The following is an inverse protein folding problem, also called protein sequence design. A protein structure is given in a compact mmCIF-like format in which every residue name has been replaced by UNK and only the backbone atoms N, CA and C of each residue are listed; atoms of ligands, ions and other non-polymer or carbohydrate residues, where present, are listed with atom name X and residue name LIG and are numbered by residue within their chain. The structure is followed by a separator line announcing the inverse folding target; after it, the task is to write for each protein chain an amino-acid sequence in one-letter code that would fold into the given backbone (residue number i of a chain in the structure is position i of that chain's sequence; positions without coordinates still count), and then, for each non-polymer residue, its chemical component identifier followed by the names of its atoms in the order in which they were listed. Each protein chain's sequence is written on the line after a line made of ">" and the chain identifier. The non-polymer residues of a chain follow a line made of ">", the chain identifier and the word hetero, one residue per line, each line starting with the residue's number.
data_IF_146254453887
#
_entry.id   IF_146254453887
#
_cell.length_a   1.000
_cell.length_b   1.000
_cell.length_c   1.000
_cell.angle_alpha   90.00
_cell.angle_beta   90.00
_cell.angle_gamma   90.00
#
_symmetry.space_group_name_H-M   'P 1'
#
loop_
_entity.id
_entity.type
_entity.pdbx_description
1 polymer ?
#
# COMPACT_ATOMS: atom_id res chain seq x y z
N UNK A 1 50.87 -7.38 27.15
CA UNK A 1 50.79 -6.54 26.80
C UNK A 1 49.79 -7.31 25.63
N UNK A 2 48.48 -7.69 25.81
CA UNK A 2 47.82 -8.86 25.17
C UNK A 2 46.35 -8.40 24.82
N UNK A 3 46.17 -7.19 24.34
CA UNK A 3 44.36 -6.36 24.45
C UNK A 3 44.60 -5.57 23.40
N UNK A 4 45.22 -5.72 22.39
CA UNK A 4 44.37 -4.53 21.58
C UNK A 4 44.17 -5.26 20.05
N UNK A 5 43.47 -6.31 19.42
CA UNK A 5 43.08 -6.71 18.64
C UNK A 5 41.40 -6.94 18.75
N UNK A 6 40.71 -6.68 19.84
CA UNK A 6 39.18 -6.40 19.95
C UNK A 6 38.15 -5.28 19.11
N UNK A 7 39.16 -3.95 18.74
CA UNK A 7 38.16 -3.39 18.56
C UNK A 7 37.96 -3.13 17.33
N UNK A 8 38.51 -3.42 16.27
CA UNK A 8 38.39 -3.71 14.80
C UNK A 8 37.20 -4.86 14.19
N UNK A 9 36.94 -5.90 15.07
CA UNK A 9 35.78 -6.19 14.57
C UNK A 9 34.06 -5.71 14.97
N UNK A 10 33.67 -5.11 15.94
CA UNK A 10 33.05 -4.08 15.90
C UNK A 10 32.71 -2.82 15.31
N UNK A 11 33.44 -2.83 14.56
CA UNK A 11 33.55 -1.52 13.58
C UNK A 11 33.04 -1.70 12.30
N UNK A 12 33.50 -3.13 11.67
CA UNK A 12 33.08 -3.46 10.71
C UNK A 12 31.35 -4.32 10.40
N UNK A 13 31.01 -4.53 11.79
CA UNK A 13 29.25 -5.52 11.97
C UNK A 13 28.19 -4.08 12.17
N UNK A 14 28.62 -3.40 12.23
CA UNK A 14 27.50 -1.51 12.61
C UNK A 14 27.59 -1.23 11.20
N UNK A 15 28.63 -1.32 9.89
CA UNK A 15 28.18 -0.42 8.69
C UNK A 15 27.05 -0.95 8.10
N UNK A 16 26.79 -2.66 8.31
CA UNK A 16 26.00 -3.72 7.31
C UNK A 16 25.15 -3.56 8.34
N UNK A 17 24.28 -2.81 8.93
CA UNK A 17 23.20 -3.35 9.67
C UNK A 17 22.17 -1.81 8.79
N UNK A 18 22.92 -0.44 8.45
CA UNK A 18 22.37 0.51 7.80
C UNK A 18 22.07 0.48 6.07
N UNK A 19 22.23 -0.60 5.18
CA UNK A 19 22.05 -1.19 4.52
C UNK A 19 21.02 -2.00 3.98
N UNK A 20 20.24 -2.34 5.45
CA UNK A 20 18.67 -3.24 5.21
C UNK A 20 17.79 -2.78 4.56
N UNK A 21 17.59 -1.11 4.74
CA UNK A 21 15.95 -0.51 3.87
C UNK A 21 16.27 -0.37 3.07
N UNK A 22 17.13 -0.43 1.91
CA UNK A 22 16.88 -0.66 0.44
C UNK A 22 16.66 -1.66 -0.05
N UNK A 23 16.45 -2.74 0.78
CA UNK A 23 15.43 -4.01 -0.11
C UNK A 23 14.09 -3.65 -0.17
N UNK A 24 13.88 -2.93 0.68
CA UNK A 24 12.24 -2.78 0.88
C UNK A 24 11.64 -1.94 0.07
N UNK A 25 12.52 -1.11 -0.03
CA UNK A 25 12.09 0.46 -0.97
C UNK A 25 11.21 0.11 -2.15
N UNK A 26 11.47 -0.72 -3.27
CA UNK A 26 10.37 -0.67 -4.37
C UNK A 26 9.27 -1.12 -3.87
N UNK A 27 8.82 -2.08 -3.22
CA UNK A 27 7.97 -2.73 -2.83
C UNK A 27 6.58 -1.73 -2.32
N UNK A 28 7.24 -0.69 -0.84
CA UNK A 28 6.13 0.49 -0.77
C UNK A 28 6.05 1.18 -1.32
N UNK A 29 7.05 1.68 -2.07
CA UNK A 29 7.03 2.80 -3.78
C UNK A 29 5.76 2.29 -4.21
N UNK A 30 5.60 0.61 -4.67
CA UNK A 30 4.48 0.40 -5.35
C UNK A 30 3.24 0.25 -4.87
N UNK A 31 2.88 0.29 -3.12
CA UNK A 31 2.22 0.38 -2.60
C UNK A 31 1.54 1.56 -2.46
N UNK A 32 2.30 2.88 -2.41
CA UNK A 32 2.07 4.05 -2.65
C UNK A 32 1.86 4.65 -3.45
N UNK A 33 2.09 4.08 -4.84
CA UNK A 33 1.38 4.00 -6.27
C UNK A 33 0.27 3.66 -6.47
N UNK A 34 0.00 2.53 -6.29
CA UNK A 34 -1.36 1.78 -5.95
C UNK A 34 -2.75 2.42 -5.32
N UNK A 35 -1.93 3.10 -4.23
CA UNK A 35 -3.07 4.03 -3.25
C UNK A 35 -3.42 5.55 -3.92
N UNK A 36 -2.16 5.97 -4.29
CA UNK A 36 -2.53 7.03 -5.53
C UNK A 36 -3.27 6.80 -6.46
N UNK A 37 -3.31 5.63 -7.79
CA UNK A 37 -4.01 5.40 -8.37
C UNK A 37 -5.97 4.69 -7.97
N UNK A 38 -5.46 4.37 -6.88
CA UNK A 38 -6.85 4.13 -5.66
C UNK A 38 -7.85 5.52 -5.93
N UNK A 39 -7.14 6.17 -5.58
CA UNK A 39 -7.20 8.03 -4.82
C UNK A 39 -8.03 8.15 -6.12
N UNK A 40 -7.13 8.23 -7.14
CA UNK A 40 -7.79 9.00 -8.88
C UNK A 40 -9.00 8.34 -8.87
N UNK A 41 -9.18 6.88 -8.93
CA UNK A 41 -10.31 6.10 -9.33
C UNK A 41 -11.56 6.62 -8.40
N UNK A 42 -10.99 7.15 -7.08
CA UNK A 42 -12.23 7.68 -6.26
C UNK A 42 -13.15 8.74 -6.60
N UNK A 43 -12.15 9.82 -7.40
CA UNK A 43 -12.19 10.83 -7.82
C UNK A 43 -13.37 10.48 -8.79
N UNK A 44 -13.02 9.93 -9.77
CA UNK A 44 -13.46 9.07 -11.17
C UNK A 44 -14.77 8.98 -10.95
N UNK A 45 -15.03 7.96 -9.62
CA UNK A 45 -16.45 7.13 -9.47
C UNK A 45 -17.49 8.36 -8.58
N UNK A 46 -16.63 9.38 -8.23
CA UNK A 46 -17.92 10.48 -7.59
C UNK A 46 -18.68 11.28 -8.74
N UNK A 47 -17.37 11.43 -9.99
CA UNK A 47 -18.10 12.02 -11.00
C UNK A 47 -19.04 11.23 -11.90
N UNK A 48 -18.69 10.22 -12.48
CA UNK A 48 -19.48 9.34 -13.16
C UNK A 48 -20.95 8.64 -12.08
N UNK A 49 -20.82 9.12 -10.70
CA UNK A 49 -21.96 9.23 -10.09
C UNK A 49 -23.16 10.29 -10.50
N UNK A 50 -22.33 11.99 -10.06
CA UNK A 50 -22.89 12.79 -10.40
C UNK A 50 -23.66 12.63 -11.95
N UNK A 51 -23.10 12.29 -12.72
CA UNK A 51 -23.82 11.69 -14.43
C UNK A 51 -24.81 10.90 -14.65
N UNK A 52 -24.64 9.99 -13.16
CA UNK A 52 -25.92 8.69 -13.22
C UNK A 52 -25.21 7.96 -14.15
N UNK A 53 -24.01 7.61 -14.39
CA UNK A 53 -23.63 5.90 -15.20
C UNK A 53 -23.39 5.48 -13.77
N UNK A 54 -24.19 4.78 -13.72
CA UNK A 54 -24.42 3.54 -12.39
C UNK A 54 -23.18 2.58 -13.11
N UNK A 55 -23.28 1.78 -14.35
CA UNK A 55 -22.66 0.89 -14.87
C UNK A 55 -20.48 1.26 -14.21
N UNK A 56 -21.07 2.58 -14.87
CA UNK A 56 -19.13 2.46 -14.69
C UNK A 56 -19.02 3.11 -13.23
N UNK A 57 -19.84 3.61 -12.64
CA UNK A 57 -19.50 3.46 -11.32
C UNK A 57 -19.24 2.50 -10.36
N UNK A 58 -20.00 1.21 -10.77
CA UNK A 58 -19.50 -0.23 -9.79
C UNK A 58 -18.22 -0.82 -10.97
N UNK A 59 -17.63 -0.45 -12.25
CA UNK A 59 -16.62 -0.92 -12.51
C UNK A 59 -15.58 -0.23 -11.88
N UNK A 60 -15.33 1.22 -11.81
CA UNK A 60 -14.08 1.54 -10.85
C UNK A 60 -14.32 1.67 -9.52
N UNK A 61 -15.49 1.25 -9.14
CA UNK A 61 -15.68 0.85 -7.65
C UNK A 61 -14.91 -0.75 -7.48
N UNK A 62 -15.29 -1.50 -8.56
CA UNK A 62 -14.14 -2.84 -8.47
C UNK A 62 -12.88 -2.98 -8.54
N UNK A 63 -12.27 -1.63 -10.10
CA UNK A 63 -10.96 -1.26 -10.05
C UNK A 63 -10.18 -0.78 -8.69
N UNK A 64 -11.36 0.16 -7.94
CA UNK A 64 -10.42 0.76 -6.62
C UNK A 64 -10.04 -0.69 -5.83
N UNK A 65 -11.21 -1.47 -5.47
CA UNK A 65 -10.71 -2.63 -4.73
C UNK A 65 -9.85 -3.71 -5.23
N UNK A 66 -9.14 -4.19 -6.62
CA UNK A 66 -8.27 -4.21 -6.48
C UNK A 66 -6.73 -3.52 -6.53
N UNK A 67 -7.01 -2.34 -6.62
CA UNK A 67 -5.57 -1.36 -6.20
C UNK A 67 -5.16 -1.27 -4.83
N UNK A 68 -6.28 -1.39 -3.79
CA UNK A 68 -6.31 -1.97 -2.71
C UNK A 68 -5.73 -2.88 -2.19
N UNK A 69 -6.07 -3.89 -3.07
CA UNK A 69 -5.41 -5.42 -3.01
C UNK A 69 -3.69 -5.16 -3.39
N UNK A 70 -4.04 -4.91 -3.97
CA UNK A 70 -2.46 -4.81 -4.69
C UNK A 70 -1.58 -3.91 -4.42
N UNK A 71 -1.75 -2.88 -3.08
CA UNK A 71 -0.96 -1.76 -2.67
C UNK A 71 -0.79 -2.59 -0.59
N UNK A 72 -1.89 -3.51 -0.47
CA UNK A 72 -1.59 -4.09 0.74
C UNK A 72 -0.73 -4.89 0.83
N UNK A 73 -0.72 -5.85 -0.56
CA UNK A 73 0.24 -7.22 -0.51
C UNK A 73 1.45 -6.78 -0.70
N UNK A 74 1.74 -5.36 -1.65
CA UNK A 74 2.88 -4.53 -1.65
C UNK A 74 3.39 -4.50 -0.14
N UNK A 75 2.73 -3.35 0.53
CA UNK A 75 2.75 -2.55 1.78
C UNK A 75 3.68 -4.24 3.23
N UNK A 76 2.59 -5.18 2.97
CA UNK A 76 2.92 -6.34 3.64
C UNK A 76 3.96 -7.08 2.84
N UNK A 77 4.73 -7.47 1.77
CA UNK A 77 6.10 -7.04 1.45
C UNK A 77 6.96 -6.72 2.39
N UNK A 78 6.35 -5.06 2.03
CA UNK A 78 7.79 -4.43 2.93
C UNK A 78 7.87 -4.27 4.08
N UNK A 79 7.20 -4.97 4.99
CA UNK A 79 6.99 -4.77 6.18
C UNK A 79 6.40 -3.86 6.91
N UNK A 80 5.53 -3.04 5.88
CA UNK A 80 4.73 -1.97 6.74
C UNK A 80 3.46 -2.16 6.93
N UNK A 81 3.21 -3.49 7.57
CA UNK A 81 1.55 -4.15 7.86
C UNK A 81 0.85 -2.74 8.20
N UNK A 82 1.20 -2.17 9.30
CA UNK A 82 -0.10 -1.14 10.04
C UNK A 82 -0.21 -0.34 9.10
N UNK A 83 0.14 0.08 7.48
CA UNK A 83 -0.54 0.61 6.30
C UNK A 83 -1.70 -0.33 5.84
N UNK A 84 -1.15 -1.73 5.62
CA UNK A 84 -2.02 -2.77 5.24
C UNK A 84 -3.10 -2.82 5.81
N UNK A 85 -2.93 -2.64 6.98
CA UNK A 85 -4.33 -2.59 8.08
C UNK A 85 -5.25 -1.47 7.90
N UNK A 86 -4.68 -0.29 7.56
CA UNK A 86 -5.68 0.92 7.35
C UNK A 86 -6.60 0.88 5.87
N UNK A 87 -5.06 0.23 4.52
CA UNK A 87 -6.01 -0.91 3.63
C UNK A 87 -7.16 -1.93 3.86
N UNK A 88 -7.20 -2.74 4.78
CA UNK A 88 -7.98 -3.78 4.89
C UNK A 88 -9.37 -2.65 5.27
N UNK A 89 -8.98 -1.71 5.92
CA UNK A 89 -10.36 -0.64 6.65
C UNK A 89 -11.21 -0.25 5.50
N UNK A 90 -10.11 0.46 4.53
CA UNK A 90 -10.28 0.93 3.52
C UNK A 90 -11.01 0.17 2.67
N UNK A 91 -10.99 -1.08 2.48
CA UNK A 91 -11.77 -1.93 1.89
C UNK A 91 -12.65 -2.25 2.20
N UNK A 92 -12.94 -2.20 3.18
CA UNK A 92 -14.38 -2.54 4.55
C UNK A 92 -15.32 -1.27 4.01
N UNK A 93 -14.93 -0.05 3.91
CA UNK A 93 -15.72 0.88 3.52
C UNK A 93 -16.04 1.12 2.26
N UNK A 94 -14.98 0.67 1.56
CA UNK A 94 -15.27 0.01 -0.43
C UNK A 94 -17.07 -0.56 -0.36
N UNK A 95 -16.65 -1.60 0.41
CA UNK A 95 -17.64 -2.88 0.38
C UNK A 95 -19.35 -1.81 0.41
N UNK A 96 -19.02 -0.98 1.40
CA UNK A 96 -20.00 0.09 1.99
C UNK A 96 -20.99 0.86 0.34
N UNK A 97 -19.53 1.51 0.37
CA UNK A 97 -19.73 2.06 -1.07
C UNK A 97 -20.52 1.51 -2.29
N UNK A 98 -20.19 0.29 -2.62
CA UNK A 98 -20.79 -0.43 -3.56
C UNK A 98 -21.97 -1.22 -3.18
N UNK A 99 -22.20 -1.40 -1.94
CA UNK A 99 -23.83 -1.48 -1.81
C UNK A 99 -24.51 -0.29 -1.66
N UNK A 100 -24.28 0.56 -1.29
CA UNK A 100 -24.95 2.36 -1.49
C UNK A 100 -25.53 2.20 -3.23
N UNK A 101 -24.43 1.97 -3.77
CA UNK A 101 -24.36 2.33 -5.22
C UNK A 101 -25.16 1.09 -5.77
N UNK A 102 -25.51 -0.39 -5.18
CA UNK A 102 -25.91 -1.19 -5.83
C UNK A 102 -25.15 -2.41 -6.59
N UNK A 103 -23.65 -1.85 -6.55
CA UNK A 103 -23.02 -2.70 -7.43
C UNK A 103 -22.66 -4.30 -7.14
N UNK A 104 -23.66 -4.80 -6.81
CA UNK A 104 -23.66 -6.38 -5.69
C UNK A 104 -23.17 -7.31 -6.87
#
# INVERSE_FOLDING_TARGET
>A
MRHALFPTLLASGFTLMIAAPALAAPACFEGQRKVEEANALRFQARQEARIGNHDRVCETLDEIGDRYADARDAFEDCGAGVVAIDLRSESRNLRVAKKVNRCD
#
